data_IF_010491226002
#
_entry.id   IF_010491226002
#
_cell.length_a   1.000
_cell.length_b   1.000
_cell.length_c   1.000
_cell.angle_alpha   90.00
_cell.angle_beta   90.00
_cell.angle_gamma   90.00
#
_symmetry.space_group_name_H-M   'P 1'
#
loop_
_entity.id
_entity.type
_entity.pdbx_description
1 polymer ?
#
# COMPACT_ATOMS: atom_id res chain seq x y z
N UNK A 1 -14.11 12.40 -46.41
CA UNK A 1 -12.98 12.53 -45.10
C UNK A 1 -12.03 13.57 -46.47
N UNK A 2 -11.86 14.75 -46.40
CA UNK A 2 -10.79 15.46 -47.22
C UNK A 2 -9.35 15.01 -46.84
N UNK A 3 -8.03 15.11 -47.81
CA UNK A 3 -6.77 14.86 -47.63
C UNK A 3 -6.73 15.48 -46.17
N UNK A 4 -7.21 16.32 -45.91
CA UNK A 4 -6.20 17.29 -44.45
C UNK A 4 -7.16 16.74 -43.75
N UNK A 5 -7.69 16.24 -43.42
CA UNK A 5 -8.70 15.50 -42.31
C UNK A 5 -8.25 14.43 -41.50
N UNK A 6 -7.74 13.50 -43.03
CA UNK A 6 -7.33 12.21 -42.40
C UNK A 6 -5.52 12.36 -42.09
N UNK A 7 -5.09 13.67 -42.83
CA UNK A 7 -3.73 13.81 -42.08
C UNK A 7 -4.25 14.40 -40.46
N UNK A 8 -4.59 15.51 -39.98
CA UNK A 8 -4.77 15.70 -39.15
C UNK A 8 -5.62 14.73 -37.87
N UNK A 9 -6.29 13.86 -38.20
CA UNK A 9 -6.89 12.52 -37.45
C UNK A 9 -5.34 11.49 -37.27
N UNK A 10 -5.00 11.42 -37.89
CA UNK A 10 -3.84 10.35 -37.97
C UNK A 10 -2.65 10.97 -37.18
N UNK A 11 -2.10 12.15 -37.21
CA UNK A 11 -1.46 12.47 -36.24
C UNK A 11 -1.62 12.63 -34.89
N UNK A 12 -3.43 13.37 -34.88
CA UNK A 12 -3.71 13.20 -33.18
C UNK A 12 -3.61 12.13 -32.56
N UNK A 13 -4.02 11.02 -33.18
CA UNK A 13 -3.40 9.53 -33.01
C UNK A 13 -2.79 9.29 -32.67
N UNK A 14 -1.83 9.41 -33.18
CA UNK A 14 -0.66 9.03 -33.05
C UNK A 14 0.19 9.94 -31.66
N UNK A 15 -0.09 11.42 -31.54
CA UNK A 15 -0.22 11.84 -30.44
C UNK A 15 -0.91 11.28 -28.97
N UNK A 16 -1.90 10.43 -29.17
CA UNK A 16 -2.95 10.35 -28.06
C UNK A 16 -2.44 8.68 -27.90
N UNK A 17 -1.64 8.17 -28.40
CA UNK A 17 -0.77 6.98 -28.06
C UNK A 17 0.08 6.96 -27.81
N UNK A 18 0.77 7.99 -27.86
CA UNK A 18 2.33 8.47 -27.04
C UNK A 18 2.24 9.08 -26.38
N UNK A 19 1.24 10.06 -25.81
CA UNK A 19 0.79 10.40 -24.38
C UNK A 19 0.07 8.87 -23.57
N UNK A 20 -0.31 8.40 -23.71
CA UNK A 20 -0.82 6.65 -23.21
C UNK A 20 0.43 6.39 -22.77
N UNK A 21 1.44 5.60 -23.32
CA UNK A 21 2.60 5.29 -23.51
C UNK A 21 3.78 5.77 -22.32
N UNK A 22 3.84 7.04 -22.49
CA UNK A 22 3.96 7.86 -21.28
C UNK A 22 3.44 7.67 -20.19
N UNK A 23 2.61 8.06 -19.84
CA UNK A 23 1.71 7.85 -18.53
C UNK A 23 1.62 6.32 -18.14
N UNK A 24 1.62 5.75 -18.90
CA UNK A 24 2.20 4.05 -18.33
C UNK A 24 3.28 3.98 -17.76
N UNK A 25 4.38 4.28 -18.38
CA UNK A 25 5.50 3.95 -17.83
C UNK A 25 5.95 5.12 -16.17
N UNK A 26 5.32 5.84 -16.59
CA UNK A 26 5.29 7.07 -14.87
C UNK A 26 4.45 6.56 -14.01
N UNK A 27 3.22 5.51 -14.19
CA UNK A 27 2.54 4.87 -13.15
C UNK A 27 3.39 3.45 -12.78
N UNK A 28 3.98 2.90 -13.62
CA UNK A 28 4.97 1.31 -13.96
C UNK A 28 5.95 1.81 -12.40
N UNK A 29 6.61 2.83 -12.88
CA UNK A 29 7.57 3.01 -12.22
C UNK A 29 7.48 3.46 -10.29
N UNK A 30 6.13 4.24 -10.22
CA UNK A 30 5.76 4.52 -9.27
C UNK A 30 5.11 3.37 -8.20
N UNK A 31 5.06 2.52 -8.47
CA UNK A 31 4.51 1.07 -7.40
C UNK A 31 4.84 1.11 -6.23
N UNK A 32 5.40 2.75 -5.21
CA UNK A 32 5.13 2.63 -4.24
C UNK A 32 3.89 1.32 -3.07
N UNK A 33 4.75 0.65 -2.20
CA UNK A 33 3.57 0.23 -1.30
C UNK A 33 2.98 1.15 -0.43
N UNK A 34 1.71 1.35 -1.13
CA UNK A 34 0.86 2.01 0.03
C UNK A 34 0.37 1.06 1.41
N UNK A 35 0.56 1.68 2.54
CA UNK A 35 0.69 2.85 3.22
C UNK A 35 2.59 2.83 2.63
N UNK A 36 2.89 4.24 2.64
CA UNK A 36 4.36 4.43 3.07
C UNK A 36 4.99 4.31 4.50
N UNK A 37 3.77 4.32 5.34
CA UNK A 37 4.24 4.49 6.80
C UNK A 37 3.58 3.86 7.20
N UNK A 38 3.49 2.54 8.21
CA UNK A 38 2.83 1.11 8.78
C UNK A 38 3.07 1.59 10.16
N UNK A 39 2.25 1.57 11.30
CA UNK A 39 2.39 1.94 12.87
C UNK A 39 3.76 0.36 12.91
N UNK A 40 4.60 0.88 14.05
CA UNK A 40 4.82 -0.58 14.23
C UNK A 40 4.07 -1.34 14.94
N UNK A 41 2.88 -1.13 15.79
CA UNK A 41 2.25 -2.17 16.76
C UNK A 41 0.45 -1.39 16.09
N UNK A 42 -0.17 -2.53 16.18
CA UNK A 42 -1.75 -2.24 16.13
C UNK A 42 -2.45 -0.70 16.85
N UNK A 43 -3.80 -0.67 16.50
CA UNK A 43 -4.09 0.41 17.28
C UNK A 43 -4.08 0.76 18.97
N UNK A 44 -4.65 -0.62 19.52
CA UNK A 44 -4.59 -0.25 21.12
C UNK A 44 -3.38 -1.24 21.46
N UNK A 45 -2.42 -0.83 20.96
CA UNK A 45 -0.72 -1.44 21.33
C UNK A 45 -0.07 0.06 21.33
N UNK A 46 0.84 0.20 22.55
CA UNK A 46 1.94 1.38 22.70
C UNK A 46 2.93 0.59 22.56
N UNK A 47 3.98 1.20 21.16
CA UNK A 47 5.28 0.54 21.28
C UNK A 47 6.30 1.13 22.56
N UNK A 48 6.94 0.32 22.92
CA UNK A 48 7.51 0.18 23.55
C UNK A 48 9.23 0.18 23.49
N UNK A 49 10.19 1.10 23.41
CA UNK A 49 11.57 0.88 22.53
C UNK A 49 12.25 0.60 23.27
N UNK A 50 12.21 0.39 24.75
CA UNK A 50 13.35 -0.56 25.50
C UNK A 50 13.68 -1.88 25.48
N UNK A 51 11.71 -2.47 25.12
CA UNK A 51 11.99 -3.94 24.78
C UNK A 51 11.54 -4.32 22.75
N UNK A 52 11.47 -2.98 22.57
CA UNK A 52 11.24 -3.30 21.20
C UNK A 52 9.94 -4.14 20.86
N UNK A 53 9.10 -3.90 21.64
CA UNK A 53 7.47 -4.95 21.40
C UNK A 53 6.49 -3.75 22.07
N UNK A 54 5.38 -4.43 21.78
CA UNK A 54 4.08 -3.97 21.66
C UNK A 54 3.23 -3.43 23.26
N UNK A 55 3.31 -3.21 24.02
CA UNK A 55 2.87 -3.60 25.45
C UNK A 55 1.18 -2.91 24.94
N UNK A 56 0.05 -4.05 25.47
CA UNK A 56 -1.29 -4.07 25.36
C UNK A 56 -1.56 -2.65 26.10
N UNK A 57 -2.50 -1.73 26.17
CA UNK A 57 -3.21 -0.67 27.02
C UNK A 57 -3.90 -1.52 28.22
N UNK A 58 -4.82 -2.56 27.87
CA UNK A 58 -5.66 -2.98 28.88
C UNK A 58 -4.93 -4.25 29.63
N UNK A 59 -3.96 -4.77 29.69
CA UNK A 59 -3.45 -6.24 30.04
C UNK A 59 -2.11 -6.29 30.30
N UNK A 60 -1.67 -4.83 30.45
CA UNK A 60 -0.19 -4.93 30.30
C UNK A 60 1.01 -5.77 29.55
N UNK A 61 0.27 -6.94 28.66
CA UNK A 61 0.90 -7.74 28.11
C UNK A 61 1.97 -7.51 27.44
N UNK A 62 2.60 -7.74 26.63
CA UNK A 62 3.90 -7.60 25.39
C UNK A 62 3.06 -8.57 24.22
N UNK A 63 2.90 -7.93 23.25
CA UNK A 63 3.13 -8.44 21.71
C UNK A 63 4.48 -8.41 21.53
N UNK A 64 5.10 -9.40 20.61
CA UNK A 64 6.12 -10.12 20.17
C UNK A 64 5.84 -9.73 18.56
N UNK A 65 5.32 -8.56 17.58
CA UNK A 65 5.19 -8.58 16.28
C UNK A 65 5.88 -7.47 15.81
N UNK A 66 6.99 -6.77 16.45
CA UNK A 66 7.75 -5.87 15.71
C UNK A 66 8.47 -6.17 14.62
N UNK A 67 8.95 -7.26 14.77
CA UNK A 67 9.89 -7.88 13.98
C UNK A 67 9.81 -8.59 12.93
N UNK A 68 8.15 -9.05 13.15
CA UNK A 68 7.64 -9.55 12.31
C UNK A 68 7.49 -8.93 10.76
N UNK A 69 7.10 -9.76 9.44
CA UNK A 69 6.65 -8.95 8.27
C UNK A 69 5.60 -8.70 8.02
N UNK A 70 5.48 -7.56 7.24
CA UNK A 70 3.98 -6.97 7.18
C UNK A 70 2.62 -8.18 6.92
N UNK A 71 2.72 -9.32 6.03
CA UNK A 71 2.08 -10.01 5.61
C UNK A 71 2.00 -10.95 7.16
N UNK A 72 2.53 -11.29 7.67
CA UNK A 72 2.58 -11.70 9.10
C UNK A 72 2.04 -11.32 10.38
N UNK A 73 2.30 -9.97 10.28
CA UNK A 73 1.24 -8.69 10.84
C UNK A 73 0.09 -8.78 10.66
N UNK A 74 -0.43 -8.65 9.38
CA UNK A 74 -1.66 -8.90 8.80
C UNK A 74 -2.61 -10.24 9.09
N UNK A 75 -1.79 -11.19 8.57
CA UNK A 75 -2.82 -12.71 8.82
C UNK A 75 -2.81 -12.83 10.63
N UNK A 76 -2.02 -12.40 11.78
CA UNK A 76 -2.46 -12.10 13.15
C UNK A 76 -3.17 -10.86 13.24
N UNK A 77 -3.23 -10.15 13.09
CA UNK A 77 -4.47 -8.96 12.83
C UNK A 77 -5.64 -9.82 12.55
N UNK A 78 -5.64 -10.13 11.37
CA UNK A 78 -7.00 -10.80 10.78
C UNK A 78 -7.55 -11.82 11.52
N UNK A 79 -6.92 -12.81 11.93
CA UNK A 79 -7.01 -14.20 12.76
C UNK A 79 -7.69 -13.58 14.53
N UNK A 80 -6.87 -11.86 15.11
CA UNK A 80 -7.34 -11.93 16.11
C UNK A 80 -8.48 -10.92 16.25
N UNK A 81 -9.11 -10.59 14.88
CA UNK A 81 -10.18 -9.34 14.56
C UNK A 81 -9.48 -7.60 15.01
N UNK A 82 -8.32 -7.82 15.37
CA UNK A 82 -7.76 -6.49 15.46
C UNK A 82 -7.59 -5.51 14.13
N UNK A 83 -8.20 -4.12 14.54
CA UNK A 83 -7.57 -2.77 13.43
C UNK A 83 -6.18 -2.88 14.05
N UNK A 84 -5.32 -2.31 13.06
CA UNK A 84 -4.08 -1.96 12.72
C UNK A 84 -3.94 -1.49 10.89
N UNK A 85 -3.69 0.24 11.33
CA UNK A 85 -3.96 0.76 10.23
C UNK A 85 -2.88 0.38 8.98
N UNK A 86 -3.03 0.66 8.24
CA UNK A 86 -2.34 0.39 6.91
C UNK A 86 -1.67 -1.37 6.78
N UNK A 87 -2.14 -1.82 7.59
CA UNK A 87 -2.50 -3.60 7.15
C UNK A 87 -3.36 -4.09 7.24
N UNK A 88 -4.48 -4.50 8.32
CA UNK A 88 -5.73 -4.97 8.36
C UNK A 88 -7.16 -4.04 8.09
N UNK A 89 -6.48 -2.81 8.29
CA UNK A 89 -7.85 -1.66 7.87
C UNK A 89 -7.06 -0.56 7.38
N UNK A 90 -8.27 -0.35 6.03
CA UNK A 90 -8.02 0.75 5.51
C UNK A 90 -7.38 0.08 4.02
N UNK A 91 -6.56 -1.17 3.75
CA UNK A 91 -5.94 -1.75 2.80
C UNK A 91 -6.04 -2.78 2.52
N UNK A 92 -6.61 -3.97 1.42
CA UNK A 92 -6.09 -4.87 0.69
C UNK A 92 -4.78 -5.28 0.52
N UNK A 93 -4.53 -6.25 1.21
CA UNK A 93 -2.82 -6.77 1.54
C UNK A 93 -2.58 -8.35 0.83
N UNK A 94 -2.41 -8.37 -0.68
CA UNK A 94 -1.88 -9.36 -1.40
C UNK A 94 -1.10 -9.79 -0.23
N UNK A 95 -0.88 -10.91 0.31
CA UNK A 95 0.13 -12.37 0.86
C UNK A 95 0.01 -13.28 0.25
N UNK A 96 0.13 -13.61 -1.02
CA UNK A 96 0.66 -14.61 -1.90
C UNK A 96 2.12 -14.78 -1.84
#
# INVERSE_FOLDING_TARGET
MELYQIIVLGIAIVLLIAAYIMIYFTLVKNNKKWPPSVAKCPDYWVYDATTDKCKSTTNEEYLDVTQKTSCDKYKWAKENEISWEGLSYGVSMDCS
#
